data_IF_665387601745
#
_entry.id   IF_665387601745
#
_cell.length_a   1.000
_cell.length_b   1.000
_cell.length_c   1.000
_cell.angle_alpha   90.00
_cell.angle_beta   90.00
_cell.angle_gamma   90.00
#
_symmetry.space_group_name_H-M   'P 1'
#
loop_
_entity.id
_entity.type
_entity.pdbx_description
1 polymer ?
#
# COMPACT_ATOMS: atom_id res chain seq x y z
N UNK A 1 2.22 -3.49 3.18
CA UNK A 1 1.40 -3.67 4.58
C UNK A 1 1.59 -1.84 5.24
N UNK A 2 0.54 -1.47 5.49
CA UNK A 2 0.29 0.41 6.10
C UNK A 2 1.60 -0.19 6.84
N UNK A 3 2.46 1.69 6.66
CA UNK A 3 3.25 2.31 8.16
C UNK A 3 3.01 3.64 8.05
N UNK A 4 1.52 3.51 8.36
CA UNK A 4 0.78 4.94 8.35
C UNK A 4 1.41 6.09 9.07
N UNK A 5 1.95 5.31 10.36
CA UNK A 5 2.93 6.37 11.12
C UNK A 5 4.24 7.36 10.49
N UNK A 6 4.42 6.00 10.12
CA UNK A 6 5.79 6.68 8.40
C UNK A 6 5.42 7.76 8.00
N UNK A 7 4.20 7.42 6.83
CA UNK A 7 3.87 8.20 6.01
C UNK A 7 3.51 9.88 6.49
N UNK A 8 2.74 9.57 7.58
CA UNK A 8 2.21 10.57 8.49
C UNK A 8 3.55 11.35 9.05
N UNK A 9 4.44 10.77 9.34
CA UNK A 9 5.56 11.37 9.98
C UNK A 9 6.55 12.25 8.86
N UNK A 10 6.61 11.50 7.48
CA UNK A 10 7.03 12.29 6.58
C UNK A 10 6.57 13.29 5.83
N UNK A 11 4.90 12.69 5.79
CA UNK A 11 4.01 14.29 5.09
C UNK A 11 4.10 15.63 6.31
N UNK A 12 4.37 15.35 7.67
CA UNK A 12 4.17 16.36 8.31
C UNK A 12 5.67 16.81 8.24
N UNK A 13 6.71 16.06 8.36
CA UNK A 13 8.00 16.78 7.95
C UNK A 13 8.43 17.76 7.15
N UNK A 14 7.66 17.47 5.80
CA UNK A 14 7.44 18.31 4.69
C UNK A 14 6.71 19.55 4.84
N UNK A 15 5.60 19.07 5.79
CA UNK A 15 4.82 20.49 5.87
C UNK A 15 5.51 21.55 6.41
N UNK A 16 6.42 21.03 7.74
CA UNK A 16 7.56 21.86 8.43
C UNK A 16 8.12 22.64 7.60
N UNK A 17 8.75 22.02 7.03
CA UNK A 17 10.10 22.41 6.19
C UNK A 17 9.39 23.60 4.66
N UNK A 18 8.35 23.31 4.45
CA UNK A 18 7.39 24.19 3.35
C UNK A 18 6.84 24.78 4.16
N UNK A 19 6.30 24.95 5.41
CA UNK A 19 5.59 26.08 6.45
C UNK A 19 4.05 26.01 5.86
N UNK A 20 3.67 24.69 5.48
CA UNK A 20 2.20 24.70 4.72
C UNK A 20 1.34 24.29 5.86
N UNK A 21 0.51 25.16 6.01
CA UNK A 21 -0.44 26.12 7.22
C UNK A 21 -1.96 24.20 7.15
N UNK A 22 -2.50 24.33 5.60
CA UNK A 22 -3.12 23.32 5.53
C UNK A 22 -2.74 21.80 5.67
N UNK A 23 -1.69 21.58 6.53
CA UNK A 23 -0.71 20.18 6.92
C UNK A 23 -1.84 18.74 7.06
N UNK A 24 -3.31 18.85 7.49
CA UNK A 24 -3.77 18.10 7.54
C UNK A 24 -4.29 17.25 5.91
N UNK A 25 -4.65 18.37 4.93
CA UNK A 25 -4.73 17.93 3.70
C UNK A 25 -3.23 17.15 3.20
N UNK A 26 -2.09 17.12 3.69
CA UNK A 26 -1.32 16.48 3.02
C UNK A 26 -0.57 15.33 4.00
N UNK A 27 -1.17 15.23 5.20
CA UNK A 27 -1.00 13.82 5.58
C UNK A 27 -2.84 12.76 4.94
N UNK A 28 -4.05 13.16 4.84
CA UNK A 28 -4.83 13.08 4.06
C UNK A 28 -4.29 12.26 3.04
N UNK A 29 -3.21 12.85 2.03
CA UNK A 29 -2.92 12.58 1.13
C UNK A 29 -1.70 11.60 1.24
N UNK A 30 -0.96 11.43 2.41
CA UNK A 30 -0.01 10.73 2.76
C UNK A 30 -0.67 9.31 3.24
N UNK A 31 -1.43 8.95 3.64
CA UNK A 31 -2.47 8.04 3.77
C UNK A 31 -3.40 7.06 3.11
N UNK A 32 -3.92 7.88 1.96
CA UNK A 32 -4.49 7.28 0.76
C UNK A 32 -4.28 6.58 0.39
N UNK A 33 -3.00 6.29 -0.33
CA UNK A 33 -2.58 5.06 -0.83
C UNK A 33 -2.78 4.02 -0.41
N UNK A 34 -2.49 3.54 1.03
CA UNK A 34 -2.97 2.29 1.80
C UNK A 34 -4.07 2.34 2.18
N UNK A 35 -5.03 2.71 2.06
CA UNK A 35 -6.58 2.44 2.19
C UNK A 35 -7.40 1.66 1.44
N UNK A 36 -6.78 0.93 0.35
CA UNK A 36 -6.54 -0.31 -0.75
C UNK A 36 -6.29 -1.60 0.41
N UNK A 37 -5.22 -1.41 1.21
CA UNK A 37 -4.54 -2.74 2.19
C UNK A 37 -5.50 -3.06 3.19
N UNK A 38 -6.42 -1.68 3.93
CA UNK A 38 -7.30 -1.51 4.87
C UNK A 38 -8.35 -2.80 4.43
N UNK A 39 -8.91 -2.16 3.35
CA UNK A 39 -10.12 -3.00 2.40
C UNK A 39 -9.64 -4.85 2.11
N UNK A 40 -8.40 -5.05 1.65
CA UNK A 40 -7.97 -5.79 1.77
C UNK A 40 -8.28 -6.73 3.08
N UNK A 41 -7.95 -6.39 4.21
CA UNK A 41 -7.92 -6.92 5.30
C UNK A 41 -8.96 -7.19 5.95
N UNK A 42 -10.22 -6.13 5.58
CA UNK A 42 -11.68 -6.12 6.16
C UNK A 42 -11.88 -7.31 4.73
N UNK A 43 -11.35 -7.46 3.58
CA UNK A 43 -12.16 -8.77 2.45
C UNK A 43 -11.65 -9.88 2.48
N UNK A 44 -11.01 -9.94 3.33
CA UNK A 44 -9.97 -11.55 4.04
C UNK A 44 -10.76 -11.83 5.31
N UNK A 45 -11.24 -10.69 6.04
CA UNK A 45 -11.95 -11.14 7.47
C UNK A 45 -13.45 -11.57 6.85
N UNK A 46 -13.77 -10.83 6.41
CA UNK A 46 -15.26 -11.11 5.49
C UNK A 46 -15.34 -12.60 4.78
N UNK A 47 -14.48 -13.11 4.75
CA UNK A 47 -14.33 -14.26 3.25
C UNK A 47 -14.38 -14.14 2.34
N UNK A 48 -14.64 -12.80 1.47
CA UNK A 48 -14.39 -12.83 0.11
C UNK A 48 -13.06 -13.11 -0.42
N UNK A 49 -13.22 -13.49 -1.85
CA UNK A 49 -12.44 -13.61 -2.07
C UNK A 49 -11.04 -13.24 -2.75
N UNK A 50 -10.15 -13.18 -2.01
CA UNK A 50 -8.59 -12.56 -1.43
C UNK A 50 -8.36 -12.38 -3.28
N UNK A 51 -8.07 -13.10 -4.25
CA UNK A 51 -7.19 -12.49 -5.30
C UNK A 51 -8.34 -11.88 -6.10
N UNK A 52 -9.85 -12.29 -6.24
CA UNK A 52 -10.75 -11.17 -7.02
C UNK A 52 -10.67 -9.65 -6.00
N UNK A 53 -10.43 -9.71 -4.99
CA UNK A 53 -10.32 -8.37 -3.78
C UNK A 53 -8.72 -7.89 -3.98
N UNK A 54 -7.75 -8.33 -4.28
CA UNK A 54 -6.32 -8.18 -5.07
C UNK A 54 -6.40 -6.98 -6.34
N UNK A 55 -7.13 -8.01 -7.23
CA UNK A 55 -7.41 -7.26 -8.38
C UNK A 55 -8.38 -6.07 -8.62
N UNK A 56 -8.66 -5.60 -7.55
CA UNK A 56 -9.98 -4.71 -7.59
C UNK A 56 -9.10 -3.63 -7.33
N UNK A 57 -8.82 -4.21 -5.82
CA UNK A 57 -7.99 -3.16 -4.75
C UNK A 57 -6.86 -2.21 -5.53
N UNK A 58 -5.68 -3.57 -5.80
CA UNK A 58 -4.65 -3.39 -6.28
C UNK A 58 -3.99 -1.55 -6.69
N UNK A 59 -5.04 -2.00 -8.17
CA UNK A 59 -4.90 -0.71 -8.81
C UNK A 59 -5.26 0.93 -8.45
N UNK A 60 -5.53 1.01 -7.12
CA UNK A 60 -6.04 1.96 -6.61
C UNK A 60 -4.76 2.58 -5.17
N UNK A 61 -3.95 1.70 -5.25
CA UNK A 61 -1.88 1.88 -4.97
C UNK A 61 -1.35 2.12 -5.80
N UNK A 62 -1.80 2.67 -6.68
CA UNK A 62 -1.37 3.68 -8.29
C UNK A 62 -1.24 5.45 -7.79
N UNK A 63 -0.21 5.85 -8.66
CA UNK A 63 -0.28 7.55 -8.16
C UNK A 63 -0.91 7.64 -9.65
N UNK A 64 -1.20 7.16 -10.42
CA UNK A 64 -1.81 7.78 -11.57
C UNK A 64 -3.84 7.43 -10.75
N UNK A 65 -4.76 6.34 -10.21
CA UNK A 65 -5.41 6.68 -9.80
C UNK A 65 -5.57 7.60 -8.50
N UNK A 66 -4.64 7.90 -7.91
CA UNK A 66 -4.33 8.54 -6.27
C UNK A 66 -4.49 10.19 -7.08
N UNK A 67 -3.96 10.15 -8.11
CA UNK A 67 -4.80 11.58 -8.34
C UNK A 67 -6.19 12.11 -8.43
N UNK A 68 -6.95 11.17 -9.42
CA UNK A 68 -7.90 11.27 -9.32
C UNK A 68 -8.81 11.32 -8.01
N UNK A 69 -8.12 10.74 -7.16
CA UNK A 69 -8.91 10.98 -5.54
C UNK A 69 -8.22 11.95 -5.08
N UNK A 70 -7.33 12.09 -5.15
CA UNK A 70 -6.88 13.90 -4.62
C UNK A 70 -7.55 14.63 -5.39
N UNK A 71 -8.36 15.07 -6.46
CA UNK A 71 -9.03 15.41 -7.28
C UNK A 71 -10.29 15.63 -6.28
N UNK A 72 -11.20 14.68 -6.49
CA UNK A 72 -12.47 14.33 -5.46
C UNK A 72 -11.83 14.97 -3.89
N UNK A 73 -11.14 14.69 -3.30
CA UNK A 73 -10.91 14.58 -2.36
C UNK A 73 -10.82 16.58 -1.97
N UNK A 74 -9.89 17.05 -2.99
CA UNK A 74 -10.00 18.83 -3.18
C UNK A 74 -11.00 19.63 -3.70
N UNK A 75 -11.86 18.99 -4.38
CA UNK A 75 -13.48 19.38 -4.97
C UNK A 75 -14.58 19.96 -3.49
N UNK A 76 -14.48 18.57 -2.57
CA UNK A 76 -14.58 19.05 -1.47
C UNK A 76 -14.86 20.52 -0.71
N UNK A 77 -13.13 21.46 -0.74
CA UNK A 77 -13.00 22.55 -0.80
C UNK A 77 -13.10 23.99 -1.64
N UNK A 78 -13.10 24.84 -1.08
CA UNK A 78 -12.80 25.84 -1.87
C UNK A 78 -11.45 26.27 -2.49
N UNK A 79 -10.84 26.58 -3.71
CA UNK A 79 -9.45 26.76 -3.91
C UNK A 79 -8.95 25.35 -4.64
N UNK A 80 -9.97 24.80 -5.37
CA UNK A 80 -9.48 23.40 -6.00
C UNK A 80 -7.49 22.95 -5.70
N UNK A 81 -7.56 23.40 -6.84
CA UNK A 81 -5.53 23.49 -6.95
C UNK A 81 -4.58 23.33 -5.90
N UNK A 82 -4.95 24.34 -4.87
CA UNK A 82 -4.13 24.71 -4.04
C UNK A 82 -4.27 23.06 -3.05
N UNK A 83 -5.81 22.86 -2.82
CA UNK A 83 -5.99 21.55 -1.66
C UNK A 83 -5.52 20.21 -2.58
N UNK A 84 -5.75 20.15 -4.04
CA UNK A 84 -4.92 19.23 -4.63
C UNK A 84 -3.96 19.18 -4.43
N UNK A 85 -2.89 20.05 -5.38
CA UNK A 85 -1.48 19.86 -4.65
C UNK A 85 -1.02 19.71 -3.06
N UNK A 86 -1.51 19.95 -1.99
CA UNK A 86 -1.65 19.64 -0.64
C UNK A 86 -1.94 18.31 -0.58
N UNK A 87 -2.92 17.81 -1.23
CA UNK A 87 -2.99 16.14 -0.61
C UNK A 87 -2.15 15.19 -1.94
N UNK A 88 -2.09 15.55 -2.85
CA UNK A 88 -1.41 14.84 -3.98
C UNK A 88 0.23 15.29 -3.64
N UNK A 89 0.66 15.94 -3.27
CA UNK A 89 1.74 16.06 -2.23
C UNK A 89 2.23 15.32 -1.48
N UNK A 90 1.33 14.71 0.05
CA UNK A 90 1.21 14.03 0.50
C UNK A 90 1.53 12.28 0.15
N UNK A 91 0.21 12.06 -1.24
CA UNK A 91 0.26 11.25 -2.07
C UNK A 91 2.05 10.55 -2.66
N UNK A 92 2.57 11.61 -3.13
CA UNK A 92 3.88 11.82 -3.84
C UNK A 92 5.08 11.55 -2.66
N UNK A 93 4.80 11.89 -1.37
CA UNK A 93 5.72 11.49 -0.12
C UNK A 93 5.35 9.97 0.22
N UNK A 94 4.12 9.52 0.10
CA UNK A 94 4.32 8.42 0.46
C UNK A 94 4.55 7.30 -0.79
N UNK A 95 4.62 7.60 -2.32
CA UNK A 95 5.62 6.57 -2.79
C UNK A 95 6.65 6.72 -3.14
N UNK A 96 7.29 7.75 -2.63
CA UNK A 96 8.59 8.71 -2.85
C UNK A 96 9.11 7.09 -1.45
N UNK A 97 8.42 7.22 -0.02
CA UNK A 97 9.33 6.66 0.90
C UNK A 97 9.19 5.23 0.55
N UNK A 98 7.61 4.40 -0.26
CA UNK A 98 7.83 3.26 -0.54
C UNK A 98 8.39 2.60 -1.66
N UNK A 99 8.82 3.39 -2.94
CA UNK A 99 9.47 3.16 -3.51
C UNK A 99 10.96 2.92 -2.85
N UNK A 100 11.16 3.38 -1.62
CA UNK A 100 12.86 2.84 -0.92
C UNK A 100 12.45 1.37 -0.44
N UNK A 101 11.53 0.76 -0.13
CA UNK A 101 11.17 0.16 0.92
C UNK A 101 11.50 -1.63 0.44
N UNK A 102 11.90 -2.24 0.88
CA UNK A 102 12.55 -3.60 0.60
C UNK A 102 10.86 -4.01 0.07
N UNK A 103 10.47 -4.32 -1.12
CA UNK A 103 9.52 -5.54 -1.45
C UNK A 103 10.19 -6.97 -2.40
N UNK A 104 11.60 -6.80 -2.63
CA UNK A 104 12.29 -8.35 -3.39
C UNK A 104 11.77 -7.90 -4.78
N UNK A 105 11.48 -8.44 -5.25
CA UNK A 105 10.82 -8.80 -6.69
C UNK A 105 9.78 -7.84 -7.36
N UNK A 106 9.08 -7.61 -5.96
CA UNK A 106 7.86 -6.39 -6.20
C UNK A 106 8.01 -5.37 -5.76
N UNK A 107 6.83 -4.73 -5.64
CA UNK A 107 7.22 -3.63 -5.67
C UNK A 107 5.87 -2.61 -6.25
N UNK A 108 5.64 -1.05 -6.44
CA UNK A 108 4.72 -0.41 -6.68
C UNK A 108 4.33 -0.03 -7.85
N UNK A 109 3.49 -0.37 -8.60
CA UNK A 109 2.77 0.38 -10.32
C UNK A 109 2.90 1.70 -10.52
N UNK A 110 4.10 2.27 -10.38
CA UNK A 110 4.81 3.54 -10.42
C UNK A 110 4.02 3.96 -11.78
N UNK A 111 3.72 3.59 -13.27
CA UNK A 111 3.43 3.62 -14.45
C UNK A 111 2.30 3.01 -14.50
N UNK A 112 1.54 2.90 -13.80
CA UNK A 112 0.00 2.48 -14.23
C UNK A 112 -0.64 3.43 -14.94
N UNK A 113 -1.18 3.32 -15.82
CA UNK A 113 -1.78 2.03 -16.54
C UNK A 113 -0.99 1.51 -17.81
N UNK A 114 0.09 2.36 -18.03
CA UNK A 114 0.61 2.66 -19.15
C UNK A 114 1.87 1.33 -19.07
N UNK A 115 1.90 1.12 -17.68
CA UNK A 115 3.06 -0.16 -17.29
C UNK A 115 2.60 -0.63 -16.34
N UNK A 116 2.82 -2.19 -15.87
CA UNK A 116 2.79 -3.20 -14.68
C UNK A 116 4.01 -3.46 -14.53
N UNK A 117 4.46 -3.31 -14.73
CA UNK A 117 6.22 -3.34 -13.80
C UNK A 117 5.84 -2.60 -12.49
N UNK A 118 6.51 -3.42 -11.62
CA UNK A 118 6.66 -3.03 -10.48
C UNK A 118 8.18 -2.59 -9.66
N UNK A 119 7.99 -1.44 -9.11
CA UNK A 119 8.98 -0.89 -9.12
C UNK A 119 10.08 -0.46 -7.69
N UNK A 120 10.69 -1.26 -6.52
CA UNK A 120 11.32 -1.09 -6.07
C UNK A 120 12.52 -1.03 -5.16
N UNK A 121 13.36 0.11 -4.88
CA UNK A 121 15.20 0.00 -4.84
C UNK A 121 15.22 -0.63 -3.43
N UNK A 122 14.78 -1.40 -2.80
CA UNK A 122 14.98 -2.74 -1.75
C UNK A 122 15.99 -1.89 -0.66
N UNK A 123 15.92 -0.82 -0.43
CA UNK A 123 16.90 0.12 0.57
C UNK A 123 16.83 0.06 2.35
N UNK A 124 15.34 -0.23 2.25
CA UNK A 124 15.24 -0.52 3.97
C UNK A 124 14.00 -1.33 3.84
N UNK A 125 13.82 -2.43 4.93
CA UNK A 125 12.95 -2.90 5.42
C UNK A 125 11.46 -2.27 6.09
N UNK A 126 10.41 -1.89 5.50
CA UNK A 126 9.59 -1.27 6.26
C UNK A 126 9.19 -2.00 7.98
N UNK A 127 8.19 -1.12 8.47
CA UNK A 127 8.43 -2.08 9.63
C UNK A 127 9.05 -2.01 10.54
N UNK A 128 10.62 -1.60 10.82
CA UNK A 128 11.15 -1.86 11.92
C UNK A 128 11.00 -1.02 12.88
N UNK A 129 11.25 -1.73 13.90
CA UNK A 129 10.89 -1.04 15.28
C UNK A 129 11.85 0.23 15.12
N UNK A 130 13.02 0.78 14.71
CA UNK A 130 13.46 1.71 14.81
C UNK A 130 12.72 2.94 14.09
N UNK A 131 12.36 2.72 12.54
CA UNK A 131 11.37 3.44 11.96
C UNK A 131 10.07 4.02 12.26
N UNK A 132 9.89 3.24 13.38
CA UNK A 132 8.24 3.65 14.04
C UNK A 132 9.16 4.52 15.29
N UNK A 133 9.96 4.44 15.79
CA UNK A 133 10.52 5.35 16.94
C UNK A 133 11.21 6.20 16.39
N UNK A 134 11.58 6.86 15.10
CA UNK A 134 11.91 7.54 14.60
C UNK A 134 10.51 8.05 13.65
N UNK A 135 10.16 7.85 13.55
CA UNK A 135 8.41 8.22 12.97
C UNK A 135 7.75 9.04 14.39
N UNK A 136 7.70 8.56 15.58
CA UNK A 136 6.65 9.29 16.39
C UNK A 136 7.75 10.30 17.02
N UNK A 137 9.01 10.29 17.19
CA UNK A 137 10.00 11.91 17.33
C UNK A 137 9.87 12.56 16.24
N UNK A 138 10.00 12.22 15.15
CA UNK A 138 9.27 13.05 13.62
C UNK A 138 8.05 13.62 13.77
N UNK A 139 7.16 13.26 14.60
CA UNK A 139 5.82 13.48 14.24
C UNK A 139 5.57 14.55 15.41
N UNK A 140 6.17 14.21 16.56
CA UNK A 140 5.54 15.16 17.93
C UNK A 140 6.71 16.32 17.62
N UNK A 141 7.70 16.68 17.03
CA UNK A 141 8.23 17.40 16.68
C UNK A 141 7.75 18.39 15.62
N UNK A 142 7.39 17.75 14.15
CA UNK A 142 6.83 18.16 13.61
C UNK A 142 5.38 18.80 13.98
N UNK A 143 4.40 18.10 14.87
CA UNK A 143 3.50 19.02 15.16
C UNK A 143 3.51 19.85 16.56
N UNK A 144 4.64 20.00 17.12
CA UNK A 144 5.22 21.36 18.05
C UNK A 144 5.71 22.53 17.25
N UNK A 145 6.00 22.21 15.64
CA UNK A 145 6.52 23.08 14.89
C UNK A 145 5.89 24.18 13.97
N UNK A 146 4.72 23.06 13.79
CA UNK A 146 3.52 23.58 12.74
C UNK A 146 2.44 23.78 13.77
N UNK A 147 2.03 25.84 13.00
CA UNK A 147 1.17 26.19 13.60
C UNK A 147 0.27 26.00 12.60
N UNK A 148 -0.95 25.42 13.18
CA UNK A 148 -2.52 24.96 12.28
C UNK A 148 -3.17 26.16 12.09
N UNK A 149 -3.79 26.60 10.74
CA UNK A 149 -4.50 27.60 10.27
C UNK A 149 -5.53 26.90 9.09
N UNK A 150 -6.57 26.61 9.98
CA UNK A 150 -7.76 25.55 9.45
C UNK A 150 -8.50 26.74 8.93
N UNK A 151 -8.26 26.69 7.50
CA UNK A 151 -8.86 27.70 6.58
C UNK A 151 -10.00 26.73 5.58
N UNK A 152 -10.06 25.51 6.15
CA UNK A 152 -10.75 24.61 5.02
C UNK A 152 -11.91 25.44 4.47
N UNK A 153 -12.72 25.84 3.56
CA UNK A 153 -13.88 26.40 3.30
C UNK A 153 -14.40 25.14 2.92
N UNK A 154 -16.08 24.87 2.56
CA UNK A 154 -16.78 23.91 1.72
C UNK A 154 -16.75 24.47 0.48
N UNK A 155 -16.75 23.80 -0.55
CA UNK A 155 -17.10 24.14 -2.14
C UNK A 155 -18.54 23.48 -2.11
N UNK A 156 -19.31 24.78 -2.92
CA UNK A 156 -20.56 24.80 -3.12
C UNK A 156 -21.25 23.97 -4.21
N UNK A 157 -19.67 23.55 -5.03
CA UNK A 157 -20.49 22.36 -6.36
C UNK A 157 -19.33 21.19 -6.27
N UNK A 158 -18.70 20.60 -4.65
CA UNK A 158 -18.77 19.47 -4.13
C UNK A 158 -19.36 18.33 -4.97
N UNK A 159 -20.11 18.20 -5.52
CA UNK A 159 -20.72 17.21 -6.23
C UNK A 159 -20.39 16.72 -7.55
N UNK A 160 -19.13 17.84 -7.92
CA UNK A 160 -18.40 17.41 -9.02
C UNK A 160 -17.26 16.31 -8.98
N UNK A 161 -16.67 16.23 -7.34
CA UNK A 161 -15.92 15.30 -6.89
C UNK A 161 -16.83 13.73 -7.30
N UNK A 162 -18.03 13.80 -7.76
CA UNK A 162 -18.29 12.42 -8.11
C UNK A 162 -17.67 12.23 -9.74
N UNK A 163 -17.12 12.88 -10.48
CA UNK A 163 -16.77 12.73 -11.54
C UNK A 163 -15.18 12.32 -11.54
N UNK A 164 -14.33 12.20 -10.61
CA UNK A 164 -12.97 11.38 -10.70
C UNK A 164 -13.14 10.03 -9.77
N UNK A 165 -14.32 10.45 -9.29
CA UNK A 165 -14.46 9.07 -8.28
C UNK A 165 -15.13 7.97 -9.93
N UNK A 166 -15.62 8.44 -10.59
CA UNK A 166 -16.43 7.78 -11.82
C UNK A 166 -15.35 7.42 -12.49
N UNK A 167 -14.00 8.34 -12.75
CA UNK A 167 -13.19 8.04 -13.61
C UNK A 167 -12.14 6.86 -12.67
N UNK A 168 -11.96 6.82 -11.75
CA UNK A 168 -11.27 6.00 -10.32
C UNK A 168 -12.08 4.74 -10.62
N UNK A 169 -13.40 4.51 -10.58
CA UNK A 169 -13.89 3.42 -10.47
C UNK A 169 -14.03 2.72 -12.03
N UNK A 170 -13.95 3.48 -13.15
CA UNK A 170 -13.76 2.82 -14.23
C UNK A 170 -12.89 2.42 -14.84
N UNK A 171 -11.37 2.64 -14.25
CA UNK A 171 -10.53 2.27 -14.04
C UNK A 171 -10.56 0.99 -13.40
N UNK A 172 -10.61 1.15 -11.98
CA UNK A 172 -10.41 -0.42 -11.37
C UNK A 172 -11.28 -1.62 -12.07
N UNK A 173 -12.31 -1.37 -12.51
CA UNK A 173 -13.09 -2.11 -13.12
C UNK A 173 -12.24 -2.66 -14.65
N UNK A 174 -11.37 -2.34 -15.19
CA UNK A 174 -11.33 -2.30 -17.02
C UNK A 174 -9.90 -3.32 -16.46
N UNK A 175 -9.13 -3.06 -15.18
CA UNK A 175 -7.28 -3.77 -15.78
C UNK A 175 -7.71 -5.30 -14.74
N UNK A 176 -8.24 -5.85 -13.92
CA UNK A 176 -8.52 -6.85 -13.35
C UNK A 176 -7.68 -8.19 -14.45
N UNK A 177 -8.10 -8.17 -15.83
CA UNK A 177 -7.16 -9.01 -16.69
C UNK A 177 -6.06 -8.23 -16.92
N UNK A 178 -5.97 -7.41 -16.87
CA UNK A 178 -4.40 -6.79 -17.60
C UNK A 178 -3.44 -6.94 -16.54
N UNK A 179 -3.89 -6.55 -14.94
CA UNK A 179 -2.93 -7.48 -13.94
C UNK A 179 -2.62 -8.53 -13.98
N UNK A 180 -3.95 -9.66 -14.46
CA UNK A 180 -3.41 -10.88 -14.99
C UNK A 180 -2.69 -11.04 -15.73
N UNK A 181 -3.00 -10.99 -16.77
CA UNK A 181 -2.05 -10.99 -18.33
C UNK A 181 -0.40 -10.76 -17.83
N UNK A 182 -0.03 -10.07 -16.71
CA UNK A 182 0.95 -8.94 -16.38
C UNK A 182 1.56 -9.35 -15.13
N UNK A 183 0.53 -10.88 -15.18
CA UNK A 183 1.22 -11.39 -13.68
C UNK A 183 1.29 -11.11 -12.26
N UNK A 184 0.77 -9.91 -12.69
CA UNK A 184 1.13 -8.60 -11.57
C UNK A 184 1.28 -9.59 -9.69
N UNK A 185 2.23 -9.31 -9.16
CA UNK A 185 2.38 -9.56 -7.93
C UNK A 185 2.00 -11.77 -7.73
N UNK A 186 2.64 -12.00 -8.94
CA UNK A 186 2.48 -13.75 -9.09
C UNK A 186 0.39 -14.36 -9.18
N UNK A 187 -0.15 -13.01 -9.35
CA UNK A 187 -2.06 -13.22 -9.80
C UNK A 187 -2.29 -14.48 -10.97
N UNK A 188 -1.54 -14.35 -11.92
CA UNK A 188 -1.73 -15.52 -12.80
C UNK A 188 -1.00 -16.37 -12.37
N UNK A 189 0.17 -16.60 -11.91
CA UNK A 189 0.75 -17.42 -11.57
C UNK A 189 -0.82 -18.35 -9.97
N UNK A 190 -0.52 -17.91 -9.09
CA UNK A 190 -1.37 -17.81 -8.93
C UNK A 190 -3.00 -19.13 -9.12
N UNK A 191 -3.26 -18.58 -10.52
CA UNK A 191 -4.90 -18.82 -10.69
C UNK A 191 -4.44 -20.53 -11.89
N UNK A 192 -3.18 -20.12 -12.35
CA UNK A 192 -2.95 -21.24 -13.46
C UNK A 192 -1.73 -21.51 -13.20
N UNK A 193 -1.04 -21.89 -12.30
CA UNK A 193 0.55 -22.49 -11.79
C UNK A 193 0.95 -23.43 -12.90
N UNK A 194 0.51 -24.23 -13.57
CA UNK A 194 0.93 -25.42 -14.58
C UNK A 194 1.48 -24.45 -15.80
N UNK A 195 1.02 -23.22 -15.88
CA UNK A 195 1.86 -22.39 -17.01
C UNK A 195 3.05 -22.20 -16.67
N UNK A 196 3.59 -22.16 -15.24
CA UNK A 196 5.09 -21.86 -15.15
C UNK A 196 5.89 -22.95 -14.36
N UNK A 197 5.58 -24.18 -15.11
CA UNK A 197 6.51 -25.29 -14.64
C UNK A 197 7.93 -25.15 -15.25
N UNK A 198 8.57 -25.02 -14.43
CA UNK A 198 10.40 -24.77 -14.85
C UNK A 198 10.36 -23.37 -15.47
N UNK A 199 9.40 -22.48 -14.76
CA UNK A 199 9.59 -21.05 -14.79
C UNK A 199 10.28 -20.58 -13.04
N UNK A 200 10.78 -19.36 -13.49
CA UNK A 200 10.66 -18.65 -12.29
C UNK A 200 9.53 -17.79 -12.20
N UNK A 201 8.91 -18.25 -10.06
CA UNK A 201 8.30 -17.41 -9.75
C UNK A 201 8.44 -17.01 -8.54
N UNK A 202 7.52 -15.82 -8.19
CA UNK A 202 7.41 -14.94 -6.96
C UNK A 202 6.30 -15.23 -6.68
N UNK A 203 5.98 -15.08 -5.07
CA UNK A 203 4.58 -14.62 -3.84
C UNK A 203 5.05 -13.78 -3.11
N UNK A 204 4.16 -12.96 -3.07
CA UNK A 204 4.54 -11.71 -2.45
C UNK A 204 3.17 -11.64 -0.94
N UNK A 205 3.97 -11.84 0.29
CA UNK A 205 3.52 -11.73 1.40
C UNK A 205 2.39 -13.16 2.03
N UNK A 206 3.06 -14.19 1.43
CA UNK A 206 2.57 -15.12 1.53
C UNK A 206 2.19 -15.61 3.03
N UNK A 207 1.33 -16.51 3.95
CA UNK A 207 1.06 -16.80 5.07
C UNK A 207 1.26 -18.42 5.04
N UNK A 208 2.59 -18.35 6.28
CA UNK A 208 2.97 -19.58 6.15
C UNK A 208 2.00 -20.53 7.09
N UNK A 209 1.40 -21.86 6.37
CA UNK A 209 0.07 -22.86 7.26
C UNK A 209 0.47 -24.08 7.19
N UNK A 210 1.65 -24.70 7.34
CA UNK A 210 2.07 -25.78 7.25
C UNK A 210 3.31 -26.16 7.53
N UNK A 211 4.17 -26.39 8.95
CA UNK A 211 5.46 -26.44 8.76
C UNK A 211 6.12 -28.34 8.33
N UNK A 212 5.12 -28.80 9.01
CA UNK A 212 5.82 -30.33 8.46
C UNK A 212 5.70 -30.78 7.11
N UNK A 213 5.05 -29.58 6.43
CA UNK A 213 5.13 -29.97 4.83
C UNK A 213 5.60 -28.72 3.90
N UNK A 214 6.16 -27.90 4.00
CA UNK A 214 6.34 -26.53 4.13
C UNK A 214 4.99 -26.13 2.99
N UNK A 215 3.74 -25.71 3.72
CA UNK A 215 3.00 -25.13 2.64
C UNK A 215 2.90 -23.62 3.09
N UNK A 216 2.92 -22.85 2.24
CA UNK A 216 2.03 -21.55 2.58
C UNK A 216 0.64 -21.29 1.50
N UNK A 217 0.06 -20.30 2.04
CA UNK A 217 -0.94 -20.17 1.08
C UNK A 217 -0.91 -18.30 0.55
N UNK A 218 -1.13 -18.49 -0.54
CA UNK A 218 -1.02 -16.96 -1.33
C UNK A 218 -2.98 -16.58 -1.93
N UNK A 219 -3.12 -15.46 -1.17
CA UNK A 219 -4.38 -15.29 -2.59
C UNK A 219 -5.78 -16.39 -2.39
N UNK A 220 -5.18 -16.64 -0.80
CA UNK A 220 -6.35 -17.93 -0.92
C UNK A 220 -5.87 -19.48 -1.79
N UNK A 221 -5.00 -19.44 -2.24
CA UNK A 221 -4.58 -20.89 -2.98
C UNK A 221 -3.04 -21.48 -1.87
N UNK A 222 -3.44 -22.68 -1.75
CA UNK A 222 -2.14 -23.67 -1.05
C UNK A 222 -1.33 -23.82 -2.12
N UNK A 223 0.47 -23.42 -1.22
CA UNK A 223 1.01 -24.00 -2.15
C UNK A 223 2.08 -25.01 -1.69
N UNK A 224 3.13 -26.13 -2.51
CA UNK A 224 4.01 -26.64 -1.81
C UNK A 224 5.52 -25.92 -1.85
N UNK A 225 6.17 -26.17 -0.78
CA UNK A 225 7.49 -25.46 -1.18
C UNK A 225 8.76 -26.52 -0.99
N UNK A 226 9.51 -26.71 -1.75
CA UNK A 226 10.76 -27.29 -1.52
C UNK A 226 11.77 -26.71 -0.68
N UNK A 227 12.17 -26.21 0.44
CA UNK A 227 12.87 -25.25 1.19
C UNK A 227 13.73 -25.87 2.42
N UNK A 228 14.98 -25.49 2.47
CA UNK A 228 15.96 -25.97 3.80
C UNK A 228 15.48 -25.07 4.83
N UNK A 229 15.46 -24.01 4.64
CA UNK A 229 15.36 -23.17 5.82
C UNK A 229 13.83 -23.44 6.85
N UNK A 230 14.02 -23.02 7.71
CA UNK A 230 12.71 -23.40 8.93
C UNK A 230 11.54 -22.38 9.14
N UNK A 231 10.48 -22.66 8.72
CA UNK A 231 9.29 -21.68 9.02
C UNK A 231 9.04 -21.32 9.86
N UNK A 232 8.25 -20.41 10.33
CA UNK A 232 7.56 -19.98 11.36
C UNK A 232 5.50 -20.32 10.79
N UNK A 233 4.78 -21.05 11.81
CA UNK A 233 3.82 -20.95 11.82
C UNK A 233 3.22 -19.69 11.46
N UNK A 234 2.28 -19.53 10.78
CA UNK A 234 1.60 -18.28 10.80
C UNK A 234 2.09 -16.90 10.69
N UNK A 235 3.39 -16.97 10.38
CA UNK A 235 4.47 -16.10 10.00
C UNK A 235 3.89 -15.55 8.70
N UNK A 236 4.22 -14.33 7.91
CA UNK A 236 4.47 -14.13 6.35
C UNK A 236 5.71 -13.80 5.82
N UNK A 237 5.67 -14.26 4.46
CA UNK A 237 7.22 -14.64 3.63
C UNK A 237 6.83 -14.14 2.61
N UNK A 238 7.74 -13.55 1.87
CA UNK A 238 7.83 -13.38 0.11
C UNK A 238 9.40 -14.04 0.31
N UNK A 239 8.66 -14.80 -1.03
CA UNK A 239 9.47 -16.18 -1.94
C UNK A 239 9.84 -15.78 -3.20
N UNK A 240 11.02 -15.92 -3.84
CA UNK A 240 11.01 -16.16 -4.99
C UNK A 240 11.74 -17.90 -5.43
N UNK A 241 11.43 -18.11 -6.54
CA UNK A 241 12.38 -19.62 -6.64
C UNK A 241 11.14 -20.36 -8.14
N UNK A 242 11.99 -21.43 -8.14
CA UNK A 242 11.27 -22.21 -9.93
C UNK A 242 10.30 -23.16 -9.51
N UNK A 243 8.92 -23.01 -10.09
CA UNK A 243 7.84 -23.68 -9.57
C UNK A 243 8.04 -25.03 -10.61
N UNK A 244 8.11 -25.84 -10.10
CA UNK A 244 8.72 -27.58 -10.53
C UNK A 244 8.03 -28.98 -10.04
N UNK A 245 7.31 -29.76 -10.93
CA UNK A 245 7.01 -30.90 -10.17
C UNK A 245 5.63 -30.37 -8.90
N UNK A 246 5.04 -29.65 -9.45
CA UNK A 246 3.97 -28.71 -8.13
C UNK A 246 4.30 -28.36 -7.29
N UNK A 247 5.45 -27.88 -6.97
CA UNK A 247 6.27 -27.27 -5.48
C UNK A 247 7.12 -26.35 -6.09
N UNK A 248 7.53 -25.18 -5.26
CA UNK A 248 8.35 -24.14 -5.60
C UNK A 248 9.68 -24.42 -4.90
N UNK A 249 10.61 -24.31 -5.61
CA UNK A 249 11.26 -24.69 -5.18
C UNK A 249 12.39 -23.12 -4.98
N UNK A 250 12.80 -22.71 -3.69
CA UNK A 250 12.64 -21.89 -3.11
C UNK A 250 14.19 -21.51 -3.56
N UNK A 251 14.72 -20.33 -3.97
CA UNK A 251 15.81 -19.80 -3.90
C UNK A 251 15.93 -18.69 -2.88
N UNK A 252 15.41 -17.64 -3.23
CA UNK A 252 15.54 -16.48 -1.40
C UNK A 252 14.28 -16.05 -1.29
N UNK A 253 14.11 -16.38 0.15
CA UNK A 253 12.72 -16.18 1.04
C UNK A 253 13.60 -14.78 1.71
N UNK A 254 12.07 -14.10 2.34
CA UNK A 254 12.19 -12.56 3.08
C UNK A 254 10.74 -13.04 4.15
N UNK A 255 11.39 -13.08 5.39
CA UNK A 255 10.60 -13.10 6.28
C UNK A 255 9.82 -11.57 6.55
N UNK A 256 8.68 -11.89 6.91
CA UNK A 256 7.68 -10.45 6.32
C UNK A 256 7.60 -10.55 8.29
N UNK A 257 7.90 -8.87 8.63
CA UNK A 257 7.64 -8.77 9.97
C UNK A 257 5.84 -8.46 10.29
N UNK A 258 5.46 -9.11 11.38
CA UNK A 258 4.30 -8.73 11.72
C UNK A 258 3.83 -7.49 12.51
N UNK A 259 5.07 -7.01 13.20
CA UNK A 259 4.83 -5.39 13.91
C UNK A 259 4.26 -4.74 12.57
N UNK A 260 4.14 -4.91 11.85
CA UNK A 260 3.82 -3.54 10.33
C UNK A 260 2.00 -3.29 10.98
N UNK A 261 1.22 -4.21 11.07
CA UNK A 261 0.01 -4.11 11.12
C UNK A 261 -0.39 -3.32 12.47
N UNK A 262 0.73 -3.52 13.60
CA UNK A 262 0.39 -2.84 14.90
C UNK A 262 0.86 -1.28 14.62
N UNK A 263 1.42 -1.26 13.91
CA UNK A 263 1.77 0.46 13.48
C UNK A 263 1.08 0.99 12.46
N UNK A 264 0.52 0.10 12.05
CA UNK A 264 -0.67 0.63 11.32
C UNK A 264 -2.36 1.14 11.52
N UNK A 265 -2.37 0.63 12.79
CA UNK A 265 -3.50 0.50 13.61
C UNK A 265 -2.76 1.88 14.34
N UNK A 266 -1.59 2.25 15.12
CA UNK A 266 -1.22 2.90 15.81
C UNK A 266 -1.21 4.43 14.81
N UNK A 267 -0.27 4.08 13.61
CA UNK A 267 -1.11 5.49 12.54
C UNK A 267 -2.78 5.70 11.98
N UNK A 268 -3.59 4.83 12.21
CA UNK A 268 -4.72 5.09 12.02
C UNK A 268 -5.36 6.06 13.05
N UNK A 269 -5.49 5.69 14.28
CA UNK A 269 -5.44 6.07 15.22
C UNK A 269 -4.71 7.27 15.34
N UNK A 270 -3.60 7.74 15.32
CA UNK A 270 -2.94 9.15 15.27
C UNK A 270 -3.85 10.00 14.22
N UNK A 271 -3.74 9.42 12.51
CA UNK A 271 -4.49 9.98 11.63
C UNK A 271 -5.73 10.83 12.21
N UNK A 272 -6.36 9.66 12.93
CA UNK A 272 -7.86 10.24 13.25
C UNK A 272 -8.14 11.12 13.90
N UNK A 273 -7.07 11.01 15.38
CA UNK A 273 -6.84 12.31 16.71
C UNK A 273 -6.46 13.38 15.90
N UNK A 274 -5.83 13.38 14.58
CA UNK A 274 -5.18 14.63 14.14
C UNK A 274 -5.96 15.48 13.67
N UNK A 275 -6.96 14.99 12.27
CA UNK A 275 -7.95 15.13 11.15
C UNK A 275 -9.52 15.58 12.56
N UNK A 276 -9.38 15.23 13.69
CA UNK A 276 -10.48 15.74 14.65
C UNK A 276 -10.15 16.18 15.55
N UNK A 277 -8.80 16.14 15.84
CA UNK A 277 -8.50 17.42 16.99
C UNK A 277 -8.66 19.33 16.22
N UNK A 278 -9.74 19.46 17.17
CA UNK A 278 -9.65 21.03 17.17
C UNK A 278 -8.79 21.96 17.40
N UNK A 279 -8.46 23.12 16.55
CA UNK A 279 -7.26 24.06 17.48
C UNK A 279 -8.05 24.75 18.55
#
# INVERSE_FOLDING_TARGET
>A
MPDWIVHISIALLLAVILKIKNWKLMITGAVLPDIPRILLIISNYLNFNELNSFLILEPLHSPFLNIFESMAIALLFANFFQNFLLVYLGVITHYVLDYFQFAGKFGHLLLYPFSYEQFSLNLFYGGSLILLVLGLIVTIMSLYLLKEKNNLILNKKFYYAIIPIIITLFFVFLTPSKLLENNVSGSDFVLNPEKYENREVSLYHSKVVSLNSAKIEEMGNIFDLEIKEKLELNSFVTISGIYKDKKIQVQEIFHNNLNKIYFSLIGLLLYIYLILKKD
#
